data_IF_927140264000
#
_entry.id   IF_927140264000
#
_cell.length_a   1.000
_cell.length_b   1.000
_cell.length_c   1.000
_cell.angle_alpha   90.00
_cell.angle_beta   90.00
_cell.angle_gamma   90.00
#
_symmetry.space_group_name_H-M   'P 1'
#
loop_
_entity.id
_entity.type
_entity.pdbx_description
1 polymer ?
#
# COMPACT_ATOMS: atom_id res chain seq x y z
N UNK A 1 -10.18 -22.86 -8.45
CA UNK A 1 -10.64 -23.04 -6.95
C UNK A 1 -9.22 -23.36 -5.62
N UNK A 2 -9.68 -22.00 -5.41
CA UNK A 2 -8.44 -21.74 -4.35
C UNK A 2 -8.67 -22.64 -2.64
N UNK A 3 -8.19 -23.34 -2.76
CA UNK A 3 -8.12 -23.75 -1.02
C UNK A 3 -7.95 -23.20 -0.23
N UNK A 4 -7.81 -23.27 0.88
CA UNK A 4 -7.66 -22.46 2.61
C UNK A 4 -6.45 -22.57 2.81
N UNK A 5 -5.50 -21.88 2.62
CA UNK A 5 -4.07 -22.72 3.04
C UNK A 5 -4.19 -22.65 4.25
N UNK A 6 -3.62 -23.57 4.88
CA UNK A 6 -3.72 -24.11 6.78
C UNK A 6 -2.08 -23.00 6.98
N UNK A 7 -2.35 -22.46 8.40
CA UNK A 7 -0.69 -22.04 8.74
C UNK A 7 0.37 -23.07 8.75
N UNK A 8 0.13 -24.46 9.00
CA UNK A 8 0.89 -25.70 8.94
C UNK A 8 1.67 -26.02 7.70
N UNK A 9 0.99 -25.11 5.99
CA UNK A 9 1.30 -25.57 5.27
C UNK A 9 2.12 -24.41 4.90
N UNK A 10 1.47 -22.83 5.26
CA UNK A 10 2.37 -21.60 5.28
C UNK A 10 3.92 -21.96 5.89
N UNK A 11 3.68 -22.77 7.29
CA UNK A 11 5.55 -23.59 7.73
C UNK A 11 6.31 -24.10 7.31
N UNK A 12 5.77 -24.98 6.70
CA UNK A 12 5.98 -26.45 5.72
C UNK A 12 7.05 -25.63 4.24
N UNK A 13 6.03 -24.43 3.86
CA UNK A 13 6.62 -23.89 2.91
C UNK A 13 7.70 -22.98 2.97
N UNK A 14 7.86 -22.29 3.89
CA UNK A 14 8.77 -21.30 4.96
C UNK A 14 8.30 -20.19 4.50
N UNK A 15 7.07 -20.20 4.38
CA UNK A 15 6.10 -18.69 4.33
C UNK A 15 5.95 -18.33 5.58
N UNK A 16 6.63 -18.30 6.40
CA UNK A 16 6.46 -17.70 8.22
C UNK A 16 7.82 -17.49 8.04
N UNK A 17 7.32 -15.29 8.72
CA UNK A 17 8.46 -14.73 9.24
C UNK A 17 8.18 -14.90 10.97
N UNK A 18 8.78 -14.78 11.22
CA UNK A 18 9.17 -14.46 13.16
C UNK A 18 9.37 -12.90 13.38
N UNK A 19 9.13 -12.54 14.21
CA UNK A 19 9.30 -11.73 15.05
C UNK A 19 8.95 -10.62 14.07
N UNK A 20 8.18 -10.18 13.61
CA UNK A 20 7.82 -9.20 12.22
C UNK A 20 7.89 -7.69 12.75
N UNK A 21 8.25 -6.77 12.41
CA UNK A 21 7.75 -4.98 12.72
C UNK A 21 7.24 -4.87 11.53
N UNK A 22 5.59 -4.26 11.64
CA UNK A 22 5.01 -4.09 10.68
C UNK A 22 4.59 -2.14 10.87
N UNK A 23 5.14 -1.44 9.93
CA UNK A 23 4.00 -0.13 9.83
C UNK A 23 3.08 -0.29 8.33
N UNK A 24 1.97 0.23 9.25
CA UNK A 24 0.91 0.70 8.13
C UNK A 24 0.97 1.89 7.59
N UNK A 25 1.16 1.74 6.10
CA UNK A 25 1.24 2.97 5.45
C UNK A 25 0.19 3.65 4.63
N UNK A 26 -0.94 2.59 4.67
CA UNK A 26 -2.32 3.25 4.14
C UNK A 26 -3.45 2.11 4.89
N UNK A 27 -4.51 2.34 4.92
CA UNK A 27 -6.11 1.54 5.18
C UNK A 27 -7.01 1.82 4.23
N UNK A 28 -7.57 1.29 3.93
CA UNK A 28 -8.68 1.74 2.77
C UNK A 28 -10.26 0.29 3.71
N UNK A 29 -11.11 0.57 3.55
CA UNK A 29 -12.58 0.42 3.56
C UNK A 29 -13.44 0.37 2.44
N UNK A 30 -13.58 -0.45 1.36
CA UNK A 30 -14.27 -0.71 0.28
C UNK A 30 -15.85 -2.04 0.29
N UNK A 31 -16.59 -1.09 -0.30
CA UNK A 31 -17.97 -2.44 -0.34
C UNK A 31 -18.02 -3.71 -1.24
N UNK A 32 -18.00 -4.44 -1.16
CA UNK A 32 -18.16 -5.45 -2.27
C UNK A 32 -19.54 -5.76 -2.99
N UNK A 33 -20.13 -5.42 -3.40
CA UNK A 33 -20.92 -5.43 -3.87
C UNK A 33 -22.01 -7.17 -4.46
N UNK A 34 -20.84 -7.89 -5.29
CA UNK A 34 -21.17 -9.00 -4.74
C UNK A 34 -21.22 -10.05 -3.79
N UNK A 35 -20.43 -10.11 -3.19
CA UNK A 35 -19.90 -10.28 -1.57
C UNK A 35 -20.87 -10.25 -0.18
N UNK A 36 -21.57 -8.51 -0.58
CA UNK A 36 -22.42 -8.21 0.37
C UNK A 36 -21.70 -8.04 1.26
N UNK A 37 -20.53 -7.54 1.20
CA UNK A 37 -19.17 -7.08 2.28
C UNK A 37 -18.76 -6.34 2.23
N UNK A 38 -18.45 -6.20 3.69
CA UNK A 38 -17.14 -4.80 3.72
C UNK A 38 -15.83 -5.48 3.49
N UNK A 39 -14.52 -5.06 3.02
CA UNK A 39 -13.44 -5.38 2.75
C UNK A 39 -12.45 -4.23 3.46
N UNK A 40 -11.86 -4.65 4.46
CA UNK A 40 -10.93 -3.90 4.86
C UNK A 40 -8.97 -3.85 4.39
N UNK A 41 -8.58 -3.56 3.79
CA UNK A 41 -7.44 -3.28 2.89
C UNK A 41 -6.49 -2.42 3.53
N UNK A 42 -5.44 -2.93 4.53
CA UNK A 42 -4.38 -2.60 4.73
C UNK A 42 -3.10 -2.86 3.97
N UNK A 43 -1.94 -1.81 3.62
CA UNK A 43 -0.98 -1.65 3.26
C UNK A 43 0.25 -1.51 4.20
N UNK A 44 0.78 -2.85 4.50
CA UNK A 44 1.86 -2.24 5.46
C UNK A 44 3.39 -2.64 4.95
N UNK A 45 4.32 -2.00 5.37
CA UNK A 45 5.76 -2.33 5.15
C UNK A 45 6.59 -2.92 6.35
N UNK A 46 7.38 -4.17 6.17
CA UNK A 46 8.01 -4.82 7.34
C UNK A 46 9.41 -4.19 7.21
N UNK A 47 9.46 -3.52 8.36
CA UNK A 47 10.72 -2.40 8.93
C UNK A 47 12.09 -3.71 8.86
N UNK A 48 12.03 -5.20 8.74
CA UNK A 48 12.91 -6.16 9.08
C UNK A 48 13.45 -6.47 7.13
N UNK A 49 12.70 -6.34 6.43
CA UNK A 49 12.86 -6.51 4.83
C UNK A 49 12.58 -5.52 3.82
N UNK A 50 12.21 -4.57 4.71
CA UNK A 50 11.15 -3.74 3.01
C UNK A 50 10.03 -3.93 2.29
N UNK A 51 9.73 -5.39 2.69
CA UNK A 51 9.02 -5.78 1.71
C UNK A 51 7.16 -5.11 2.55
N UNK A 52 6.90 -4.51 1.21
CA UNK A 52 5.31 -4.24 0.85
C UNK A 52 4.29 -5.72 1.55
N UNK A 53 3.26 -5.74 2.02
CA UNK A 53 2.33 -6.35 2.27
C UNK A 53 1.09 -5.90 2.64
N UNK A 54 0.31 -6.61 2.45
CA UNK A 54 -0.97 -6.69 2.63
C UNK A 54 -2.23 -7.57 3.43
N UNK A 55 -3.13 -6.97 4.05
CA UNK A 55 -4.35 -7.55 4.61
C UNK A 55 -5.31 -7.33 4.63
N UNK A 56 -6.69 -8.31 4.52
CA UNK A 56 -8.01 -8.15 3.42
C UNK A 56 -8.41 -8.88 4.90
N UNK A 57 -9.53 -8.23 5.32
CA UNK A 57 -10.26 -8.84 6.44
C UNK A 57 -11.93 -8.52 5.72
N UNK A 58 -12.61 -9.40 5.84
CA UNK A 58 -13.72 -9.27 5.05
C UNK A 58 -15.29 -9.54 6.06
N UNK A 59 -16.04 -8.21 6.17
CA UNK A 59 -16.77 -8.44 7.37
C UNK A 59 -18.30 -8.11 6.39
N UNK A 60 -19.09 -9.18 6.67
CA UNK A 60 -20.44 -9.13 6.00
C UNK A 60 -21.18 -8.24 7.11
N UNK A 61 -22.07 -7.64 6.22
CA UNK A 61 -22.68 -6.31 6.55
C UNK A 61 -23.51 -7.04 7.57
N UNK A 62 -24.27 -7.96 7.96
CA UNK A 62 -24.83 -8.74 9.38
C UNK A 62 -23.65 -8.33 10.55
N UNK A 63 -22.61 -8.85 10.28
CA UNK A 63 -21.21 -8.47 11.42
C UNK A 63 -21.12 -7.02 11.77
N UNK A 64 -21.40 -5.93 10.99
CA UNK A 64 -21.07 -4.38 11.23
C UNK A 64 -21.61 -4.07 12.31
N UNK A 65 -22.45 -4.56 13.38
CA UNK A 65 -22.66 -4.44 14.83
C UNK A 65 -21.62 -4.56 16.21
N UNK A 66 -20.52 -5.54 15.42
CA UNK A 66 -20.16 -6.18 16.07
C UNK A 66 -18.56 -5.47 16.32
N UNK A 67 -18.40 -4.37 14.89
CA UNK A 67 -17.07 -4.52 14.28
C UNK A 67 -16.54 -2.80 14.72
N UNK A 68 -15.38 -3.11 15.51
CA UNK A 68 -14.90 -1.17 15.87
C UNK A 68 -14.40 -0.75 14.17
N UNK A 69 -14.50 0.45 14.46
CA UNK A 69 -14.48 1.41 13.44
C UNK A 69 -12.84 1.83 13.25
N UNK A 70 -11.86 0.91 14.28
CA UNK A 70 -10.64 1.02 14.37
C UNK A 70 -9.59 0.32 14.02
N UNK A 71 -9.47 0.07 12.93
CA UNK A 71 -8.86 -0.65 12.72
C UNK A 71 -7.23 -0.06 11.76
N UNK A 72 -7.39 1.25 11.47
CA UNK A 72 -6.18 2.22 10.85
C UNK A 72 -5.30 2.16 12.63
N UNK A 73 -3.61 1.63 11.97
CA UNK A 73 -3.04 1.28 13.29
C UNK A 73 -1.98 2.60 12.72
N UNK A 74 -1.98 3.48 13.88
CA UNK A 74 -0.90 4.51 13.31
C UNK A 74 0.35 4.24 14.05
N UNK A 75 0.82 2.87 14.52
CA UNK A 75 1.78 2.21 15.68
C UNK A 75 2.54 1.42 14.59
N UNK A 76 3.55 0.90 15.11
CA UNK A 76 4.57 -0.28 14.50
C UNK A 76 3.90 -1.24 15.15
N UNK A 77 2.99 -2.54 14.42
CA UNK A 77 2.76 -3.69 14.86
C UNK A 77 3.68 -4.38 15.30
N UNK A 78 4.09 -5.37 16.11
CA UNK A 78 4.57 -6.33 16.44
C UNK A 78 3.93 -7.45 16.47
N UNK A 79 4.81 -8.51 15.64
CA UNK A 79 4.08 -9.66 15.11
C UNK A 79 4.79 -11.18 15.58
N UNK A 80 4.58 -11.82 16.40
CA UNK A 80 5.48 -13.10 16.53
C UNK A 80 5.86 -13.76 15.84
N UNK A 81 4.52 -14.16 14.73
CA UNK A 81 4.81 -14.80 13.48
C UNK A 81 3.74 -14.24 12.20
N UNK A 82 4.33 -13.87 11.65
CA UNK A 82 4.00 -13.39 10.40
C UNK A 82 3.91 -14.59 8.90
N UNK A 83 2.32 -15.18 8.67
CA UNK A 83 1.76 -15.78 7.91
C UNK A 83 1.82 -15.41 6.50
N UNK A 84 2.82 -15.15 5.57
CA UNK A 84 2.60 -14.93 4.26
C UNK A 84 1.71 -15.89 3.08
N UNK A 85 1.28 -15.54 2.78
CA UNK A 85 0.52 -16.13 1.33
C UNK A 85 1.29 -16.19 -0.03
N UNK A 86 1.37 -17.16 -0.85
CA UNK A 86 1.57 -17.73 -2.01
C UNK A 86 0.91 -16.51 -2.90
N UNK A 87 1.20 -15.65 -3.64
CA UNK A 87 0.62 -14.70 -4.95
C UNK A 87 1.99 -14.19 -5.46
N UNK A 88 1.27 -13.22 -6.70
CA UNK A 88 2.21 -12.50 -7.18
C UNK A 88 1.96 -11.05 -6.73
N UNK A 89 3.29 -9.71 -6.89
CA UNK A 89 2.85 -8.41 -6.13
C UNK A 89 3.20 -8.37 -4.72
N UNK A 90 1.78 -7.51 -3.89
CA UNK A 90 2.37 -7.41 -2.72
C UNK A 90 1.91 -8.92 -1.73
N UNK A 91 2.56 -9.46 -1.02
CA UNK A 91 1.65 -10.93 -0.23
C UNK A 91 0.79 -10.11 0.47
N UNK A 92 -0.20 -11.03 0.36
CA UNK A 92 -1.15 -11.17 1.57
C UNK A 92 -0.49 -11.67 2.58
N UNK A 93 -0.68 -11.33 4.03
CA UNK A 93 -0.46 -11.34 5.02
C UNK A 93 -1.38 -12.07 6.39
N UNK A 94 -1.25 -12.88 6.71
CA UNK A 94 -2.20 -12.95 8.71
C UNK A 94 -1.31 -12.96 9.56
N UNK A 95 -1.95 -12.65 10.33
CA UNK A 95 -1.24 -13.33 12.15
C UNK A 95 -2.17 -13.05 12.92
N UNK A 96 -1.40 -13.81 14.01
CA UNK A 96 -2.58 -13.93 15.19
C UNK A 96 -1.76 -13.35 16.21
N UNK A 97 -2.60 -12.88 17.08
CA UNK A 97 -1.89 -11.42 18.24
C UNK A 97 -1.06 -10.48 17.68
N UNK A 98 -0.87 -9.59 18.33
CA UNK A 98 0.29 -8.54 18.02
C UNK A 98 0.23 -7.04 19.73
N UNK A 99 1.48 -6.61 19.45
CA UNK A 99 1.42 -5.62 20.16
C UNK A 99 1.85 -4.61 19.50
N UNK A 100 1.68 -3.75 20.27
CA UNK A 100 2.09 -2.10 19.47
C UNK A 100 3.07 -1.63 20.18
N UNK A 101 3.73 -0.76 19.27
CA UNK A 101 4.96 0.50 19.39
C UNK A 101 4.62 1.71 18.75
N UNK A 102 5.24 2.97 19.49
CA UNK A 102 4.58 4.09 18.66
C UNK A 102 5.89 4.26 17.71
N UNK A 103 5.90 4.94 16.47
CA UNK A 103 6.39 4.94 15.42
C UNK A 103 8.04 5.86 16.13
N UNK A 104 9.17 5.79 15.35
CA UNK A 104 9.73 6.36 15.82
C UNK A 104 10.76 7.14 14.63
N UNK A 105 11.85 8.10 14.60
CA UNK A 105 12.12 8.64 13.45
C UNK A 105 13.08 7.59 12.79
N UNK A 106 13.31 7.05 13.40
CA UNK A 106 14.40 5.74 12.73
C UNK A 106 13.28 4.60 12.24
N UNK A 107 12.66 3.98 12.58
CA UNK A 107 11.60 3.81 11.65
C UNK A 107 11.58 4.23 10.23
N UNK A 108 11.19 6.22 10.01
CA UNK A 108 11.00 6.37 9.45
C UNK A 108 11.90 6.35 8.18
N UNK A 109 13.33 6.70 9.03
CA UNK A 109 14.45 6.83 7.83
C UNK A 109 15.06 5.61 7.55
N UNK A 110 14.29 4.13 8.03
CA UNK A 110 14.46 3.17 7.55
C UNK A 110 13.31 2.75 6.51
N UNK A 111 12.12 3.19 6.60
CA UNK A 111 11.24 3.06 5.50
C UNK A 111 11.51 3.74 3.99
N UNK A 112 11.97 4.62 4.52
CA UNK A 112 12.31 5.83 3.35
C UNK A 112 13.96 5.28 2.68
N UNK A 113 14.36 4.10 3.27
CA UNK A 113 15.40 3.84 2.62
C UNK A 113 15.44 2.41 1.68
N UNK A 114 14.28 2.09 2.18
CA UNK A 114 13.54 1.06 1.05
C UNK A 114 13.09 1.68 -0.40
N UNK A 115 12.60 2.84 -0.16
CA UNK A 115 12.09 3.76 -1.51
C UNK A 115 12.93 3.48 -2.80
N UNK A 116 12.40 3.04 -3.58
CA UNK A 116 13.33 2.75 -5.07
C UNK A 116 13.26 3.80 -5.64
N UNK A 117 14.53 3.99 -6.30
CA UNK A 117 15.10 5.46 -7.18
C UNK A 117 14.92 5.85 -7.99
N UNK A 118 14.32 4.98 -9.24
CA UNK A 118 13.84 4.44 -10.45
C UNK A 118 12.49 4.45 -10.54
N UNK A 119 11.84 5.23 -10.86
CA UNK A 119 10.18 5.64 -11.51
C UNK A 119 10.22 4.05 -12.34
N UNK A 120 11.19 4.22 -13.91
CA UNK A 120 11.29 3.35 -15.03
C UNK A 120 11.28 2.12 -14.47
N UNK A 121 11.57 1.05 -13.20
CA UNK A 121 11.89 -0.17 -12.89
C UNK A 121 10.91 -0.65 -11.82
N UNK A 122 10.25 0.59 -10.88
CA UNK A 122 8.82 -0.25 -10.49
C UNK A 122 7.85 -0.13 -11.46
N UNK A 123 7.43 0.69 -12.44
CA UNK A 123 6.71 0.92 -13.73
C UNK A 123 6.61 -0.78 -15.10
N UNK A 124 7.70 -0.98 -14.55
CA UNK A 124 8.22 -2.65 -15.65
C UNK A 124 7.47 -3.84 -14.50
N UNK A 125 7.49 -3.14 -13.46
CA UNK A 125 7.09 -4.41 -11.79
C UNK A 125 6.02 -4.39 -12.70
N UNK A 126 5.40 -3.35 -12.01
CA UNK A 126 3.75 -2.91 -12.26
C UNK A 126 3.10 -3.50 -13.33
N UNK A 127 3.76 -3.20 -14.86
CA UNK A 127 3.48 -4.00 -15.40
C UNK A 127 3.50 -5.39 -16.02
N UNK A 128 4.21 -5.85 -15.24
CA UNK A 128 4.72 -7.67 -15.26
C UNK A 128 3.65 -8.24 -13.98
N UNK A 129 3.11 -7.43 -12.99
CA UNK A 129 2.47 -8.20 -12.36
C UNK A 129 0.78 -7.97 -12.76
N UNK A 130 0.35 -6.66 -12.89
CA UNK A 130 -0.64 -5.85 -13.24
C UNK A 130 -1.46 -6.70 -14.88
N UNK A 131 -0.25 -7.35 -15.49
CA UNK A 131 -0.76 -7.77 -16.74
C UNK A 131 -0.96 -9.48 -16.26
N UNK A 132 -1.38 -10.05 -15.46
CA UNK A 132 -1.78 -11.58 -14.96
C UNK A 132 -3.21 -11.55 -14.57
N UNK A 133 -4.20 -12.15 -14.80
CA UNK A 133 -5.77 -11.24 -14.45
C UNK A 133 -6.02 -12.22 -12.83
N UNK A 134 -4.86 -12.58 -12.69
CA UNK A 134 -5.14 -13.73 -11.05
C UNK A 134 -4.35 -12.33 -9.95
N UNK A 135 -4.08 -11.58 -10.30
CA UNK A 135 -2.99 -10.75 -9.52
C UNK A 135 -3.70 -9.62 -9.03
N UNK A 136 -3.45 -8.77 -8.01
CA UNK A 136 -4.23 -7.96 -7.52
C UNK A 136 -4.72 -7.15 -8.34
N UNK A 137 -5.22 -5.90 -8.36
CA UNK A 137 -5.82 -5.04 -8.62
C UNK A 137 -5.20 -3.84 -9.03
N UNK A 138 -4.20 -3.60 -7.73
CA UNK A 138 -3.17 -2.96 -7.39
C UNK A 138 -2.00 -3.28 -6.89
N UNK A 139 -0.92 -2.76 -7.11
CA UNK A 139 0.29 -3.51 -6.88
C UNK A 139 0.95 -1.97 -6.23
N UNK A 140 1.54 -2.19 -4.51
CA UNK A 140 1.81 -1.46 -4.08
C UNK A 140 3.26 -1.25 -4.15
N UNK A 141 3.72 0.15 -3.65
CA UNK A 141 5.28 0.06 -4.17
C UNK A 141 5.77 1.65 -2.56
N UNK A 142 7.24 1.64 -2.64
CA UNK A 142 7.39 2.99 -2.31
C UNK A 142 8.20 3.73 -3.36
N UNK A 143 8.12 4.73 -3.41
CA UNK A 143 9.47 5.70 -4.69
C UNK A 143 9.54 7.09 -4.35
N UNK A 144 10.64 7.42 -4.45
CA UNK A 144 11.64 8.32 -4.15
C UNK A 144 11.01 9.53 -5.78
N UNK A 145 10.35 10.27 -4.91
CA UNK A 145 10.37 11.23 -6.18
C UNK A 145 11.24 12.59 -5.97
N UNK A 146 11.25 13.37 -7.18
CA UNK A 146 12.01 14.75 -7.03
C UNK A 146 10.79 15.67 -7.28
N UNK A 147 9.93 15.54 -8.06
CA UNK A 147 8.21 16.24 -7.88
C UNK A 147 6.87 15.99 -8.07
N UNK A 148 6.08 15.76 -7.77
CA UNK A 148 4.24 15.78 -8.12
C UNK A 148 4.10 17.82 -8.83
N UNK A 149 3.49 17.40 -10.06
CA UNK A 149 3.03 18.68 -10.59
C UNK A 149 2.09 18.78 -11.52
N UNK A 150 1.16 19.72 -12.05
CA UNK A 150 0.38 19.69 -12.94
C UNK A 150 1.26 19.39 -14.69
N UNK A 151 0.12 18.51 -15.11
CA UNK A 151 0.58 18.01 -16.45
C UNK A 151 -0.48 18.33 -17.05
N UNK A 152 -0.90 19.49 -17.78
CA UNK A 152 -2.01 19.86 -18.18
C UNK A 152 -3.27 20.00 -16.76
N UNK A 153 -4.59 19.18 -17.26
CA UNK A 153 -5.60 19.55 -16.22
C UNK A 153 -5.61 18.12 -15.22
N UNK A 154 -3.71 17.09 -15.42
CA UNK A 154 -3.76 15.91 -14.39
C UNK A 154 -2.57 16.66 -13.69
N UNK A 155 -2.27 15.60 -12.63
CA UNK A 155 -1.21 15.40 -11.72
C UNK A 155 -0.18 14.31 -12.40
N UNK A 156 1.24 15.11 -12.39
CA UNK A 156 2.09 13.58 -12.72
C UNK A 156 3.22 13.65 -11.36
N UNK A 157 3.82 12.40 -11.32
CA UNK A 157 5.06 12.34 -10.37
C UNK A 157 6.20 12.32 -11.30
N UNK A 158 7.13 12.81 -11.02
CA UNK A 158 8.38 12.65 -11.67
C UNK A 158 9.85 12.04 -11.00
N UNK A 159 10.33 11.23 -11.03
CA UNK A 159 12.10 10.81 -10.52
C UNK A 159 12.69 11.76 -10.47
N UNK A 160 14.14 11.98 -10.10
CA UNK A 160 15.38 12.49 -10.86
C UNK A 160 16.03 12.01 -11.73
N UNK A 161 15.13 10.75 -12.69
CA UNK A 161 16.03 11.02 -13.79
C UNK A 161 15.11 11.40 -15.13
N UNK A 162 13.76 12.45 -14.75
CA UNK A 162 13.02 12.83 -15.36
C UNK A 162 11.93 11.90 -16.07
N UNK A 163 11.80 10.83 -15.70
CA UNK A 163 11.04 10.21 -16.05
C UNK A 163 9.32 9.88 -15.03
N UNK A 164 8.89 9.74 -15.78
CA UNK A 164 7.29 10.43 -15.07
C UNK A 164 5.98 9.46 -15.18
N UNK A 165 5.29 9.27 -14.58
CA UNK A 165 3.54 9.18 -14.62
C UNK A 165 2.67 9.96 -14.17
N UNK A 166 1.61 9.75 -14.39
CA UNK A 166 0.30 10.29 -14.52
C UNK A 166 -0.16 9.19 -12.83
N UNK A 167 -0.51 10.31 -12.41
CA UNK A 167 -1.65 10.08 -11.09
C UNK A 167 -2.76 9.90 -11.20
N UNK A 168 -3.29 8.94 -10.50
CA UNK A 168 -5.12 8.91 -10.56
C UNK A 168 -5.72 8.19 -9.26
N UNK A 169 -6.93 8.07 -9.53
CA UNK A 169 -7.86 7.51 -8.73
C UNK A 169 -8.06 6.42 -9.26
N UNK A 170 -7.73 4.90 -8.20
CA UNK A 170 -8.06 3.72 -8.68
C UNK A 170 -9.65 3.70 -8.45
N UNK A 171 -10.14 2.79 -9.26
CA UNK A 171 -11.87 2.58 -9.55
C UNK A 171 -12.42 2.28 -8.01
N UNK A 172 -13.27 2.57 -7.15
CA UNK A 172 -13.90 2.33 -5.98
C UNK A 172 -12.82 2.60 -4.60
N UNK A 173 -11.57 3.44 -4.78
CA UNK A 173 -10.93 4.19 -3.82
C UNK A 173 -11.30 5.54 -3.74
N UNK A 174 -10.50 6.11 -3.30
CA UNK A 174 -10.83 7.49 -2.24
C UNK A 174 -9.95 8.30 -3.50
N UNK A 175 -10.52 9.47 -4.10
CA UNK A 175 -10.17 10.26 -5.32
C UNK A 175 -8.59 10.96 -4.54
N UNK A 176 -7.74 10.83 -4.10
CA UNK A 176 -6.33 11.37 -3.68
C UNK A 176 -5.78 11.96 -4.30
N UNK A 177 -6.65 12.35 -5.67
CA UNK A 177 -5.94 13.61 -6.53
C UNK A 177 -6.11 14.75 -6.40
N UNK A 178 -7.47 14.77 -5.86
CA UNK A 178 -8.13 15.84 -5.28
C UNK A 178 -7.30 16.75 -4.22
N UNK A 179 -7.01 15.10 -3.13
CA UNK A 179 -6.82 15.43 -2.04
C UNK A 179 -4.90 16.16 -1.84
N UNK A 180 -4.25 15.78 -2.90
CA UNK A 180 -2.85 16.24 -3.17
C UNK A 180 -3.03 17.78 -3.78
N UNK A 181 -4.03 18.20 -4.45
CA UNK A 181 -4.34 19.28 -4.85
C UNK A 181 -4.36 20.75 -3.49
N UNK A 182 -5.49 19.74 -2.28
CA UNK A 182 -5.58 20.44 -1.73
C UNK A 182 -4.27 20.93 -0.48
N UNK A 183 -3.44 20.14 -0.24
CA UNK A 183 -3.02 20.14 0.54
C UNK A 183 -2.18 21.44 0.97
N UNK A 184 -2.07 21.68 2.22
CA UNK A 184 -1.77 22.92 2.40
C UNK A 184 -0.34 23.41 2.64
N UNK A 185 0.76 22.60 2.72
CA UNK A 185 2.17 22.43 2.86
C UNK A 185 2.45 21.46 1.31
N UNK A 186 2.98 22.65 0.44
CA UNK A 186 3.41 22.46 -0.69
C UNK A 186 4.93 21.42 -0.67
N UNK A 187 5.40 21.72 0.42
CA UNK A 187 7.14 21.32 0.65
C UNK A 187 6.82 19.73 0.66
N UNK A 188 5.36 19.09 0.88
CA UNK A 188 5.49 17.88 0.40
C UNK A 188 5.10 17.39 -1.01
N UNK A 189 5.37 17.89 -1.74
CA UNK A 189 5.19 18.05 -3.68
C UNK A 189 6.28 18.00 -3.95
N UNK A 190 7.54 17.95 -3.37
CA UNK A 190 9.20 17.99 -3.47
C UNK A 190 9.94 16.93 -2.50
N UNK A 191 10.79 16.07 -3.56
CA UNK A 191 11.97 15.49 -2.73
C UNK A 191 11.47 14.80 -1.43
N UNK A 192 10.00 13.97 -1.89
CA UNK A 192 10.08 13.07 -0.69
C UNK A 192 10.29 11.66 -1.49
N UNK A 193 9.37 10.73 0.20
CA UNK A 193 8.80 9.21 -0.47
C UNK A 193 7.47 9.07 -0.56
N UNK A 194 7.26 8.54 -1.45
CA UNK A 194 5.43 8.09 -1.50
C UNK A 194 5.06 6.83 -1.11
N UNK A 195 4.68 6.59 -0.22
CA UNK A 195 4.00 4.92 -0.38
C UNK A 195 2.76 5.48 -1.88
N UNK A 196 2.44 4.17 -2.29
CA UNK A 196 1.80 4.31 -3.48
C UNK A 196 0.94 3.04 -3.98
N UNK A 197 0.13 2.92 -4.66
CA UNK A 197 -0.28 1.58 -5.80
C UNK A 197 -0.75 2.55 -7.27
N UNK A 198 0.63 1.17 -8.79
CA UNK A 198 0.15 1.50 -9.74
C UNK A 198 -1.61 0.50 -10.01
N UNK A 199 -1.89 1.16 -10.88
CA UNK A 199 -3.08 0.06 -11.11
C UNK A 199 -3.59 0.39 -13.10
N UNK A 200 -4.16 -0.21 -13.53
CA UNK A 200 -5.12 -0.46 -15.18
C UNK A 200 -5.81 0.36 -15.37
N UNK A 201 -5.61 2.05 -15.20
CA UNK A 201 -6.75 2.90 -16.06
C UNK A 201 -7.43 2.17 -17.33
N UNK A 202 -8.80 2.05 -16.91
CA UNK A 202 -9.05 0.61 -18.53
C UNK A 202 -9.91 2.08 -19.09
N UNK A 203 -9.87 3.01 -18.86
CA UNK A 203 -10.89 3.75 -19.41
C UNK A 203 -9.28 4.93 -20.63
N UNK A 204 -8.06 4.93 -19.73
CA UNK A 204 -6.94 5.55 -20.56
C UNK A 204 -5.98 4.34 -20.80
N UNK A 205 -6.08 2.87 -20.99
CA UNK A 205 -5.87 2.28 -21.58
C UNK A 205 -4.13 2.31 -21.21
N UNK A 206 -4.26 2.97 -19.44
CA UNK A 206 -2.25 3.01 -19.50
C UNK A 206 -2.02 2.29 -17.46
N UNK A 207 -1.00 2.06 -17.29
CA UNK A 207 -1.14 2.51 -15.90
C UNK A 207 -0.99 3.79 -14.73
N UNK A 208 -1.00 3.82 -14.48
CA UNK A 208 -1.40 5.04 -13.09
C UNK A 208 -0.49 4.29 -11.75
N UNK A 209 -0.16 5.78 -11.36
CA UNK A 209 -0.08 5.54 -9.56
C UNK A 209 -0.90 6.56 -8.63
N UNK A 210 -1.95 6.06 -7.75
CA UNK A 210 -2.71 5.84 -7.01
C UNK A 210 -1.26 6.60 -5.58
N UNK A 211 -1.56 7.67 -5.07
CA UNK A 211 -0.86 8.32 -3.82
C UNK A 211 -1.41 8.10 -2.89
N UNK A 212 -0.99 6.86 -1.81
CA UNK A 212 -1.85 6.44 -0.45
C UNK A 212 -0.76 7.33 0.66
N UNK A 213 -0.11 7.86 1.09
CA UNK A 213 0.50 8.19 2.15
C UNK A 213 2.46 9.19 1.79
N UNK A 214 2.38 10.48 1.73
CA UNK A 214 3.87 10.66 1.64
C UNK A 214 4.72 10.84 2.92
N UNK A 215 5.91 10.03 2.59
CA UNK A 215 6.58 10.15 3.73
C UNK A 215 8.39 11.52 3.93
N UNK A 216 7.98 12.27 4.76
CA UNK A 216 8.96 13.45 5.72
C UNK A 216 9.86 12.61 6.05
N UNK A 217 11.01 13.75 6.63
CA UNK A 217 11.89 13.78 7.21
C UNK A 217 11.71 12.91 8.97
N UNK A 218 10.22 13.50 9.63
CA UNK A 218 9.56 13.12 10.40
C UNK A 218 8.44 12.32 10.79
N UNK A 219 7.55 12.53 9.31
CA UNK A 219 6.40 11.58 9.64
C UNK A 219 5.49 11.17 8.52
N UNK A 220 4.50 10.42 8.39
CA UNK A 220 4.20 9.73 7.19
C UNK A 220 2.50 10.76 7.09
N UNK A 221 2.37 11.48 6.17
CA UNK A 221 1.39 12.40 5.98
C UNK A 221 0.28 10.90 4.70
N UNK A 222 -1.05 11.07 5.70
CA UNK A 222 -1.59 10.22 4.92
C UNK A 222 -2.38 10.70 3.67
N UNK A 223 -2.53 10.21 2.55
CA UNK A 223 -3.39 10.85 1.56
C UNK A 223 -4.82 10.11 1.56
N UNK A 224 -4.91 9.16 1.49
CA UNK A 224 -5.75 7.90 1.72
C UNK A 224 -6.23 7.47 2.95
N UNK A 225 -7.48 7.56 3.55
CA UNK A 225 -7.88 6.96 4.96
C UNK A 225 -9.14 5.77 4.85
#
# INVERSE_FOLDING_TARGET
LGGVWQLEELRALGLCRSNAELLQLSFDVSYDDAGKQYIDEGCYIDLGSGELVCTYNYRPVKALKYIRQDDSVFHVTQVGELAMYPGQGNKRVRWNGSTTRAVTKEDIDKVRSFAADYLSDEVKKAKNILKNALAPEIYYTLIRYERIGECGERLALLDKTGASIMLGDAPGKEKTTDMIRLLPDTSLLEDKVLSGGFFYDRTENRIKLMVLSILTDNEIVRIAY
#
